data_IF_546795348616
#
_entry.id   IF_546795348616
#
_cell.length_a   1.000
_cell.length_b   1.000
_cell.length_c   1.000
_cell.angle_alpha   90.00
_cell.angle_beta   90.00
_cell.angle_gamma   90.00
#
_symmetry.space_group_name_H-M   'P 1'
#
loop_
_entity.id
_entity.type
_entity.pdbx_description
1 polymer ?
#
# COMPACT_ATOMS: atom_id res chain seq x y z
N UNK A 1 1.16 13.52 0.05
CA UNK A 1 0.25 12.71 -0.18
C UNK A 1 0.39 11.31 0.02
N UNK A 2 -1.05 10.86 0.32
CA UNK A 2 -0.53 9.31 0.66
C UNK A 2 -1.28 8.65 -0.20
N UNK A 3 -0.30 7.55 -0.92
CA UNK A 3 -1.27 6.51 -1.23
C UNK A 3 -1.77 5.47 -0.44
N UNK A 4 -2.68 4.43 -1.12
CA UNK A 4 -2.87 2.88 -0.19
C UNK A 4 -2.82 2.17 -1.94
N UNK A 5 -1.42 1.31 -1.24
CA UNK A 5 -1.72 0.31 -2.44
C UNK A 5 -1.53 -1.26 -1.68
N UNK A 6 -3.00 -1.95 -2.79
CA UNK A 6 -2.82 -2.91 -1.96
C UNK A 6 -2.53 -4.02 -3.03
N UNK A 7 -1.99 -5.36 -2.47
CA UNK A 7 -0.81 -6.41 -3.07
C UNK A 7 -1.40 -7.65 -2.96
N UNK A 8 -1.52 -8.32 -4.10
CA UNK A 8 -1.63 -9.41 -3.52
C UNK A 8 -0.20 -10.24 -3.27
N UNK A 9 -0.39 -11.34 -2.19
CA UNK A 9 0.21 -11.77 -1.67
C UNK A 9 0.88 -11.67 -0.20
N UNK A 10 0.57 -12.43 0.60
CA UNK A 10 1.37 -12.36 1.84
C UNK A 10 2.83 -12.40 2.07
N UNK A 11 3.37 -12.93 0.88
CA UNK A 11 5.06 -12.72 1.51
C UNK A 11 5.58 -11.26 1.28
N UNK A 12 5.00 -10.22 0.87
CA UNK A 12 5.36 -8.84 0.70
C UNK A 12 5.47 -8.62 1.87
N UNK A 13 4.62 -9.01 3.37
CA UNK A 13 4.50 -8.18 4.72
C UNK A 13 5.90 -9.51 5.56
N UNK A 14 6.22 -10.95 4.91
CA UNK A 14 6.86 -12.25 5.40
C UNK A 14 8.37 -11.01 5.03
N UNK A 15 9.10 -10.16 3.67
CA UNK A 15 9.92 -9.94 3.74
C UNK A 15 9.99 -8.34 4.40
N UNK A 16 9.10 -7.60 4.67
CA UNK A 16 9.35 -6.25 4.96
C UNK A 16 7.64 -6.38 6.17
N UNK A 17 7.59 -6.48 7.39
CA UNK A 17 6.40 -6.63 8.48
C UNK A 17 6.30 -4.64 8.57
N UNK A 18 6.98 -4.64 8.93
CA UNK A 18 7.65 -2.75 8.62
C UNK A 18 6.82 -1.64 7.45
N UNK A 19 6.89 -2.40 6.44
CA UNK A 19 6.57 -1.74 4.82
C UNK A 19 4.72 -2.27 4.87
N UNK A 20 4.90 -3.52 4.91
CA UNK A 20 3.43 -3.89 4.51
C UNK A 20 3.11 -4.73 5.54
N UNK A 21 1.53 -4.31 5.66
CA UNK A 21 0.67 -4.63 6.71
C UNK A 21 0.03 -5.53 6.19
N UNK A 22 -0.96 -6.41 6.72
CA UNK A 22 -2.00 -7.12 6.01
C UNK A 22 -3.34 -6.46 5.61
N UNK A 23 -4.17 -6.74 5.13
CA UNK A 23 -5.21 -6.15 4.33
C UNK A 23 -6.60 -6.34 5.15
N UNK A 24 -7.38 -6.09 5.76
CA UNK A 24 -8.32 -5.99 6.50
C UNK A 24 -9.36 -7.18 5.88
N UNK A 25 -9.60 -7.15 4.41
CA UNK A 25 -10.43 -7.84 3.82
C UNK A 25 -9.93 -9.11 3.56
N UNK A 26 -9.22 -9.62 3.66
CA UNK A 26 -7.62 -10.80 3.15
C UNK A 26 -7.08 -11.28 3.56
N UNK A 27 -6.74 -11.83 4.24
CA UNK A 27 -5.35 -12.81 4.79
C UNK A 27 -4.31 -12.62 3.72
N UNK A 28 -4.75 -13.06 2.53
CA UNK A 28 -3.64 -13.55 1.59
C UNK A 28 -3.14 -12.44 0.69
N UNK A 29 -3.83 -11.03 1.49
CA UNK A 29 -3.40 -9.85 1.07
C UNK A 29 -2.63 -8.70 1.70
N UNK A 30 -1.52 -8.06 1.16
CA UNK A 30 -0.82 -7.49 1.68
C UNK A 30 -1.34 -5.28 1.63
N UNK A 31 -1.19 -4.49 2.31
CA UNK A 31 -0.80 -3.11 1.65
C UNK A 31 0.12 -2.45 2.28
N UNK A 32 0.41 -1.42 1.53
CA UNK A 32 1.23 -0.69 2.08
C UNK A 32 0.81 1.12 1.81
N UNK A 33 1.01 1.75 2.44
CA UNK A 33 1.28 3.48 2.54
C UNK A 33 2.23 3.94 2.33
N UNK A 34 2.17 4.65 1.29
CA UNK A 34 3.60 5.41 0.25
C UNK A 34 3.30 6.91 0.43
N UNK A 35 3.95 7.76 -0.01
CA UNK A 35 4.26 9.38 -0.03
C UNK A 35 3.99 8.83 -2.30
N UNK A 36 4.52 8.29 -3.02
CA UNK A 36 4.30 8.51 -4.30
C UNK A 36 4.18 6.87 -4.57
N UNK A 37 3.12 6.80 -5.88
CA UNK A 37 2.89 5.86 -6.57
C UNK A 37 3.16 6.12 -7.97
N UNK A 38 3.90 5.18 -8.84
CA UNK A 38 3.82 5.50 -10.13
C UNK A 38 3.18 3.66 -10.60
N UNK A 39 2.68 3.63 -11.56
CA UNK A 39 1.92 2.76 -12.60
C UNK A 39 2.50 2.79 -13.76
N UNK A 40 2.81 3.89 -14.17
CA UNK A 40 3.40 4.41 -15.93
C UNK A 40 3.60 3.02 -16.83
N UNK A 41 4.69 2.87 -16.30
CA UNK A 41 6.07 1.62 -16.67
C UNK A 41 5.71 0.18 -16.68
N UNK A 42 6.59 -0.74 -16.58
CA UNK A 42 6.32 -2.21 -16.51
C UNK A 42 6.41 -2.30 -14.93
N UNK A 43 6.93 -1.50 -14.29
CA UNK A 43 7.24 -1.70 -12.82
C UNK A 43 6.33 -0.93 -12.22
N UNK A 44 5.31 -0.90 -11.26
CA UNK A 44 5.17 -0.05 -10.42
C UNK A 44 6.26 0.40 -8.90
N UNK A 45 6.16 1.59 -8.96
CA UNK A 45 7.28 1.92 -7.86
C UNK A 45 6.28 2.95 -7.09
N UNK A 46 6.55 2.61 -5.63
CA UNK A 46 6.13 3.37 -4.31
C UNK A 46 7.32 3.67 -3.85
N UNK A 47 7.51 5.17 -3.34
CA UNK A 47 8.43 5.88 -2.33
C UNK A 47 7.37 5.79 -0.68
N UNK A 48 8.46 5.36 0.00
CA UNK A 48 7.80 5.01 1.12
C UNK A 48 9.35 5.49 2.19
N UNK A 49 8.95 6.63 3.35
CA UNK A 49 9.96 6.74 4.30
C UNK A 49 11.12 7.44 3.18
N UNK A 50 11.85 7.91 1.97
CA UNK A 50 12.68 8.00 1.33
C UNK A 50 12.92 6.57 0.83
N UNK A 51 12.72 5.88 1.05
CA UNK A 51 12.55 4.28 0.45
C UNK A 51 11.66 4.20 -0.73
N UNK A 52 12.57 3.89 -1.84
CA UNK A 52 11.82 3.44 -3.75
C UNK A 52 12.36 1.62 -4.01
N UNK A 53 10.32 1.10 -4.00
CA UNK A 53 10.30 -0.03 -3.66
C UNK A 53 9.68 -0.50 -4.86
N UNK A 54 9.86 -1.13 -5.55
CA UNK A 54 10.17 -1.92 -7.14
C UNK A 54 8.63 -3.14 -6.91
N UNK A 55 7.80 -2.98 -7.72
CA UNK A 55 6.53 -3.54 -7.33
C UNK A 55 6.23 -4.51 -8.66
N UNK A 56 6.27 -5.31 -8.85
CA UNK A 56 5.94 -6.35 -10.08
C UNK A 56 4.02 -5.31 -10.47
N UNK A 57 4.22 -5.10 -11.65
CA UNK A 57 2.45 -4.34 -12.20
C UNK A 57 1.43 -5.15 -11.82
N UNK A 58 1.84 -6.79 -12.52
CA UNK A 58 0.66 -7.96 -11.62
C UNK A 58 0.54 -8.26 -9.60
N UNK A 59 1.05 -7.68 -9.82
CA UNK A 59 0.64 -8.06 -7.69
C UNK A 59 -0.04 -7.02 -7.68
N UNK A 60 -0.15 -5.94 -8.00
CA UNK A 60 -0.97 -4.53 -7.84
C UNK A 60 -2.54 -4.76 -7.90
N UNK A 61 -3.04 -5.18 -7.06
CA UNK A 61 -4.28 -5.33 -7.20
C UNK A 61 -5.24 -4.06 -7.19
N UNK A 62 -4.97 -3.36 -6.65
CA UNK A 62 -5.81 -1.33 -6.25
C UNK A 62 -4.20 -0.57 -5.94
N UNK A 63 -4.47 1.02 -6.59
CA UNK A 63 -3.90 1.67 -5.92
C UNK A 63 -4.19 2.81 -5.40
N UNK A 64 -4.67 3.44 -4.71
CA UNK A 64 -5.57 5.04 -4.58
C UNK A 64 -5.39 5.96 -3.74
N UNK A 65 -4.97 7.13 -4.37
CA UNK A 65 -4.85 8.60 -3.76
C UNK A 65 -5.43 8.98 -2.62
N UNK A 66 -4.97 8.92 -1.41
CA UNK A 66 -6.38 9.53 -0.12
C UNK A 66 -6.09 10.58 -0.01
N UNK A 67 -6.46 11.62 -1.34
CA UNK A 67 -6.43 13.16 -1.29
C UNK A 67 -7.53 13.96 -0.13
N UNK A 68 -8.72 12.58 0.08
CA UNK A 68 -9.61 12.94 0.90
C UNK A 68 -10.10 11.57 1.71
N UNK A 69 -9.52 11.45 2.95
CA UNK A 69 -9.57 10.52 3.90
C UNK A 69 -11.14 10.06 3.76
N UNK A 70 -12.07 11.28 4.20
CA UNK A 70 -13.24 10.71 4.52
C UNK A 70 -14.33 10.49 3.09
N UNK A 71 -13.64 10.77 1.73
CA UNK A 71 -14.03 9.96 0.85
C UNK A 71 -13.16 8.37 0.12
N UNK A 72 -12.27 7.82 1.06
CA UNK A 72 -12.41 6.52 0.46
C UNK A 72 -13.07 5.96 0.67
N UNK A 73 -13.52 5.70 -0.43
CA UNK A 73 -14.95 4.68 -1.03
C UNK A 73 -14.99 3.53 -0.58
N UNK A 74 -14.77 2.79 0.55
CA UNK A 74 -14.91 1.58 1.91
C UNK A 74 -13.64 0.71 1.69
N UNK A 75 -12.40 1.22 0.98
CA UNK A 75 -11.03 1.19 1.67
C UNK A 75 -10.57 1.18 2.36
N UNK A 76 -10.26 0.12 3.12
CA UNK A 76 -10.27 -0.31 4.97
C UNK A 76 -8.92 0.35 5.37
N UNK A 77 -8.66 2.05 5.52
CA UNK A 77 -7.37 2.74 5.95
C UNK A 77 -6.75 2.00 7.38
N UNK A 78 -5.69 1.96 7.12
CA UNK A 78 -5.15 1.34 8.45
C UNK A 78 -5.80 2.42 9.45
N UNK A 79 -5.54 1.79 11.15
CA UNK A 79 -5.72 2.54 12.19
C UNK A 79 -4.89 3.39 12.12
N UNK A 80 -4.97 4.87 12.34
CA UNK A 80 -3.41 5.60 13.30
C UNK A 80 -3.41 4.69 14.12
N UNK A 81 -1.86 4.64 14.03
CA UNK A 81 -1.09 4.17 15.56
C UNK A 81 -0.89 5.17 16.49
N UNK A 82 -1.83 5.72 17.33
CA UNK A 82 -2.01 6.90 17.78
C UNK A 82 -1.01 6.50 18.84
N UNK A 83 0.54 6.91 18.56
CA UNK A 83 1.61 6.40 19.63
C UNK A 83 1.08 7.81 20.74
N UNK A 84 0.89 7.45 21.94
CA UNK A 84 0.62 8.61 22.96
C UNK A 84 1.73 9.75 22.73
#
# INVERSE_FOLDING_TARGET
MTWLVILHGAYWRDVSAEVFREHAKRDDWSQLTCDTFDASEDMCEAEHDGVKILIPRSTVIAAVNLQDRERALGFALPARDSSA
#
